data_IF_918724884888
#
_entry.id   IF_918724884888
#
_cell.length_a   1.000
_cell.length_b   1.000
_cell.length_c   1.000
_cell.angle_alpha   90.00
_cell.angle_beta   90.00
_cell.angle_gamma   90.00
#
_symmetry.space_group_name_H-M   'P 1'
#
loop_
_entity.id
_entity.type
_entity.pdbx_description
1 polymer ?
#
# COMPACT_ATOMS: atom_id res chain seq x y z
N UNK A 1 13.88 -38.43 30.33
CA UNK A 1 14.50 -37.51 28.75
C UNK A 1 13.15 -36.21 28.36
N UNK A 2 13.70 -34.86 29.14
CA UNK A 2 12.48 -33.80 28.86
C UNK A 2 13.18 -33.37 27.45
N UNK A 3 11.98 -33.61 26.34
CA UNK A 3 12.45 -33.13 24.80
C UNK A 3 12.32 -31.46 25.11
N UNK A 4 13.05 -30.57 24.83
CA UNK A 4 13.41 -28.90 24.47
C UNK A 4 12.33 -29.03 23.24
N UNK A 5 11.15 -28.29 23.48
CA UNK A 5 10.41 -27.57 22.67
C UNK A 5 11.45 -26.05 22.06
N UNK A 6 11.38 -26.55 20.50
CA UNK A 6 11.79 -25.03 20.14
C UNK A 6 11.60 -23.78 20.28
N UNK A 7 11.30 -22.72 20.85
CA UNK A 7 10.82 -21.95 20.67
C UNK A 7 10.70 -20.99 19.25
N UNK A 8 9.68 -20.99 18.83
CA UNK A 8 9.47 -20.23 17.91
C UNK A 8 9.44 -18.84 17.76
N UNK A 9 11.13 -18.32 17.87
CA UNK A 9 11.37 -17.37 17.45
C UNK A 9 10.75 -16.76 16.04
N UNK A 10 10.19 -16.08 16.02
CA UNK A 10 9.48 -15.40 14.57
C UNK A 10 10.50 -14.02 14.63
N UNK A 11 11.41 -14.89 13.58
CA UNK A 11 12.61 -14.12 13.03
C UNK A 11 11.57 -12.66 12.64
N UNK A 12 11.59 -11.92 13.05
CA UNK A 12 11.63 -10.64 11.98
C UNK A 12 12.41 -10.41 11.08
N UNK A 13 12.08 -10.50 10.26
CA UNK A 13 13.31 -10.39 8.47
C UNK A 13 13.94 -8.63 8.53
N UNK A 14 14.13 -8.26 8.84
CA UNK A 14 14.71 -6.73 9.43
C UNK A 14 14.84 -6.15 7.31
N UNK A 15 13.64 -5.30 7.27
CA UNK A 15 13.26 -5.05 6.41
C UNK A 15 14.88 -4.14 5.76
N UNK A 16 15.05 -4.02 4.80
CA UNK A 16 16.11 -3.30 3.92
C UNK A 16 16.00 -1.66 3.62
N UNK A 17 16.60 -1.25 4.54
CA UNK A 17 16.62 0.69 3.93
C UNK A 17 15.31 0.94 2.98
N UNK A 18 16.00 0.25 1.67
CA UNK A 18 15.43 1.44 0.70
C UNK A 18 14.00 0.30 0.54
N UNK A 19 13.72 -0.77 0.80
CA UNK A 19 12.30 -1.68 1.07
C UNK A 19 11.20 -0.71 1.50
N UNK A 20 11.73 0.01 2.88
CA UNK A 20 10.88 0.33 3.79
C UNK A 20 10.39 2.01 3.38
N UNK A 21 11.21 2.50 2.28
CA UNK A 21 10.68 3.35 1.62
C UNK A 21 10.11 3.63 0.95
N UNK A 22 10.17 2.68 -0.21
CA UNK A 22 9.22 2.15 -1.31
C UNK A 22 7.96 1.62 -0.68
N UNK A 23 7.92 0.84 0.24
CA UNK A 23 6.73 0.65 1.02
C UNK A 23 5.63 1.55 1.70
N UNK A 24 6.29 2.76 2.57
CA UNK A 24 5.85 3.92 3.23
C UNK A 24 5.17 4.65 1.48
N UNK A 25 5.97 4.93 0.33
CA UNK A 25 5.47 5.42 -0.69
C UNK A 25 4.21 5.00 -1.20
N UNK A 26 4.31 3.82 -1.13
CA UNK A 26 3.08 2.67 -1.87
C UNK A 26 1.99 3.28 -0.77
N UNK A 27 2.10 2.59 0.62
CA UNK A 27 0.91 2.91 1.67
C UNK A 27 0.44 4.31 0.84
N UNK A 28 1.18 5.67 0.99
CA UNK A 28 0.66 6.97 1.18
C UNK A 28 -0.10 6.90 0.22
N UNK A 29 0.35 6.58 -1.02
CA UNK A 29 0.04 6.85 -2.46
C UNK A 29 -1.59 5.80 -2.56
N UNK A 30 -1.39 4.69 -1.99
CA UNK A 30 -2.89 3.99 -1.69
C UNK A 30 -4.10 4.30 -1.39
N UNK A 31 -3.38 4.90 -0.08
CA UNK A 31 -4.29 5.99 0.79
C UNK A 31 -4.63 7.09 0.15
N UNK A 32 -4.29 7.96 -0.73
CA UNK A 32 -4.85 9.20 -1.75
C UNK A 32 -4.07 10.22 -1.00
N UNK A 33 -2.64 10.19 -0.94
CA UNK A 33 -1.99 11.25 -0.58
C UNK A 33 -1.72 12.14 -1.78
N UNK A 34 -1.34 12.99 -1.82
CA UNK A 34 -0.83 13.88 -3.09
C UNK A 34 0.85 13.92 -3.38
N UNK A 35 1.10 13.98 -4.31
CA UNK A 35 2.51 13.84 -4.77
C UNK A 35 3.18 14.59 -3.37
N UNK A 36 3.31 16.02 -3.38
CA UNK A 36 3.51 16.31 -2.72
C UNK A 36 4.16 16.60 -1.13
N UNK A 37 3.16 15.77 -0.32
CA UNK A 37 2.69 15.48 0.58
C UNK A 37 4.09 13.76 0.99
N UNK A 38 3.62 13.58 0.05
CA UNK A 38 4.40 11.65 -0.41
C UNK A 38 5.86 12.17 -0.41
N UNK A 39 6.45 13.59 -1.01
CA UNK A 39 7.86 13.77 -1.38
C UNK A 39 8.20 14.33 -0.19
N UNK A 40 7.46 15.15 0.57
CA UNK A 40 7.98 16.06 1.79
C UNK A 40 8.29 14.65 3.31
N UNK A 41 7.36 13.68 3.05
CA UNK A 41 7.43 12.47 3.70
C UNK A 41 9.00 11.82 3.50
N UNK A 42 8.89 11.75 2.42
CA UNK A 42 10.59 10.95 1.85
C UNK A 42 11.42 11.85 1.95
N UNK A 43 11.94 13.08 2.39
CA UNK A 43 12.89 14.18 2.41
C UNK A 43 13.00 13.76 4.04
N UNK A 44 11.47 13.75 4.87
CA UNK A 44 12.03 13.50 6.40
C UNK A 44 13.16 12.22 6.54
N UNK A 45 12.41 11.29 5.83
CA UNK A 45 12.91 9.78 6.54
C UNK A 45 13.85 9.57 5.35
N UNK A 46 14.70 10.68 4.20
CA UNK A 46 16.12 10.75 3.98
C UNK A 46 17.00 11.51 4.79
N UNK A 47 16.46 12.67 5.63
CA UNK A 47 16.84 13.57 6.66
C UNK A 47 16.68 12.77 8.11
N UNK A 48 16.31 12.29 8.62
CA UNK A 48 16.13 11.75 9.80
C UNK A 48 16.43 10.04 9.65
N UNK A 49 16.18 9.12 8.75
CA UNK A 49 16.66 7.87 9.12
C UNK A 49 17.98 7.47 8.02
N UNK A 50 18.27 8.46 7.25
CA UNK A 50 19.08 7.98 6.13
C UNK A 50 19.07 7.18 5.50
N UNK A 51 17.63 6.96 5.13
CA UNK A 51 16.84 6.23 4.15
C UNK A 51 16.74 6.75 2.73
N UNK A 52 17.68 6.52 2.10
CA UNK A 52 17.86 7.18 0.04
C UNK A 52 17.00 6.33 -0.27
N UNK A 53 15.85 7.09 -1.58
CA UNK A 53 15.18 6.36 -2.65
C UNK A 53 15.70 6.89 -3.51
N UNK A 54 15.73 5.87 -4.62
CA UNK A 54 15.77 6.62 -5.94
C UNK A 54 14.44 7.23 -7.22
N UNK A 55 14.38 8.30 -7.51
CA UNK A 55 13.34 8.66 -8.36
C UNK A 55 12.44 7.56 -9.02
N UNK A 56 13.19 6.58 -9.31
CA UNK A 56 12.40 5.37 -9.76
C UNK A 56 11.73 4.41 -8.78
N UNK A 57 12.10 4.10 -8.02
CA UNK A 57 12.16 3.29 -7.13
C UNK A 57 10.82 4.13 -6.15
N UNK A 58 10.61 5.59 -6.05
CA UNK A 58 9.68 6.59 -5.93
C UNK A 58 8.30 6.47 -6.67
N UNK A 59 8.40 6.57 -8.34
CA UNK A 59 7.84 6.71 -9.15
C UNK A 59 6.85 5.08 -9.53
N UNK A 60 7.78 4.43 -8.93
CA UNK A 60 6.77 2.74 -9.59
C UNK A 60 6.37 2.88 -8.30
N UNK A 61 6.50 2.63 -7.13
CA UNK A 61 5.91 2.81 -5.91
C UNK A 61 4.52 3.88 -5.66
N UNK A 62 4.48 4.88 -6.27
CA UNK A 62 3.27 6.25 -6.24
C UNK A 62 2.63 5.64 -7.32
N UNK A 63 2.77 5.01 -8.36
CA UNK A 63 2.40 4.46 -9.40
C UNK A 63 1.49 3.24 -8.95
N UNK A 64 1.81 2.20 -8.61
CA UNK A 64 1.14 0.95 -8.37
C UNK A 64 0.02 1.52 -6.80
N UNK A 65 0.78 2.08 -6.05
CA UNK A 65 -0.31 2.65 -5.00
C UNK A 65 -1.66 3.22 -5.40
N UNK A 66 -0.98 4.23 -6.27
CA UNK A 66 -2.54 4.58 -7.01
C UNK A 66 -3.56 3.81 -7.99
N UNK A 67 -2.49 2.78 -8.69
CA UNK A 67 -3.31 1.64 -9.34
C UNK A 67 -3.98 0.89 -8.34
N UNK A 68 -3.83 0.59 -7.11
CA UNK A 68 -4.44 -0.41 -6.18
C UNK A 68 -5.00 0.24 -5.34
N UNK A 69 -5.22 1.42 -5.44
CA UNK A 69 -6.43 2.45 -4.67
C UNK A 69 -7.87 2.39 -5.47
N UNK A 70 -7.64 2.17 -7.18
CA UNK A 70 -8.39 2.02 -7.94
C UNK A 70 -9.18 0.80 -7.44
N UNK A 71 -8.84 0.34 -7.62
CA UNK A 71 -9.03 -1.34 -6.76
C UNK A 71 -9.67 -1.67 -5.38
N UNK A 72 -9.65 -0.50 -4.31
CA UNK A 72 -10.09 -0.99 -3.01
C UNK A 72 -11.92 -0.08 -2.74
N UNK A 73 -12.23 0.79 -3.69
CA UNK A 73 -13.06 1.64 -4.02
C UNK A 73 -14.13 0.63 -4.48
N UNK A 74 -15.17 -0.06 -3.84
CA UNK A 74 -16.11 -0.66 -5.05
C UNK A 74 -16.84 0.18 -5.76
N UNK A 75 -16.75 0.32 -7.50
CA UNK A 75 -17.19 1.18 -8.11
C UNK A 75 -18.44 0.56 -8.02
N UNK A 76 -18.91 1.58 -7.73
CA UNK A 76 -20.49 1.02 -8.08
C UNK A 76 -20.70 1.43 -9.50
N UNK A 77 -21.11 0.58 -10.20
CA UNK A 77 -21.27 0.45 -11.79
C UNK A 77 -22.61 0.49 -12.01
N UNK A 78 -23.17 1.79 -11.68
CA UNK A 78 -24.72 1.58 -11.97
C UNK A 78 -25.08 0.91 -12.68
N UNK A 79 -25.31 0.04 -12.88
CA UNK A 79 -26.32 -0.88 -12.86
C UNK A 79 -27.32 -0.83 -12.72
N UNK A 80 -27.96 0.24 -13.28
CA UNK A 80 -29.77 0.35 -13.64
C UNK A 80 -30.45 -0.80 -12.75
N UNK A 81 -31.11 -0.08 -12.31
CA UNK A 81 -32.20 -1.40 -11.91
C UNK A 81 -33.13 -1.26 -13.02
N UNK A 82 -33.04 -2.75 -13.73
CA UNK A 82 -34.23 -2.88 -14.72
C UNK A 82 -35.10 -4.29 -14.04
N UNK A 83 -35.86 -3.19 -12.82
CA UNK A 83 -36.84 -3.94 -12.18
C UNK A 83 -37.93 -4.34 -13.04
N UNK A 84 -37.67 -5.44 -13.86
CA UNK A 84 -39.15 -6.10 -14.95
C UNK A 84 -39.63 -7.16 -13.94
N UNK A 85 -40.40 -6.61 -12.86
CA UNK A 85 -41.00 -7.50 -11.56
C UNK A 85 -42.71 -7.68 -12.74
N UNK A 86 -42.89 -8.37 -14.13
CA UNK A 86 -43.88 -8.57 -14.31
C UNK A 86 -44.51 -9.41 -13.16
N UNK A 87 -45.86 -8.68 -13.12
CA UNK A 87 -46.99 -9.19 -12.13
C UNK A 87 -48.34 -9.59 -13.41
N UNK A 88 -48.03 -10.77 -13.60
CA UNK A 88 -49.44 -11.11 -14.82
C UNK A 88 -50.36 -10.92 -13.70
N UNK A 89 -51.93 -9.97 -13.93
CA UNK A 89 -53.12 -10.09 -13.66
C UNK A 89 -54.42 -10.71 -14.25
#
# INVERSE_FOLDING_TARGET
MRQKKPSAQSETAMIKKEDATAAMIYVLAKLGYSRPEIEKVNKELRNTFNLKCSDRVFDTNLTNGRVDRKNLLPTITKQSNHDSGKIDG
#
